data_IF_914814237441
#
_entry.id   IF_914814237441
#
_cell.length_a   1.000
_cell.length_b   1.000
_cell.length_c   1.000
_cell.angle_alpha   90.00
_cell.angle_beta   90.00
_cell.angle_gamma   90.00
#
_symmetry.space_group_name_H-M   'P 1'
#
loop_
_entity.id
_entity.type
_entity.pdbx_description
1 polymer ?
#
# COMPACT_ATOMS: atom_id res chain seq x y z
N UNK A 1 84.71 -37.13 -24.68
CA UNK A 1 83.86 -36.05 -23.44
C UNK A 1 82.83 -35.67 -24.41
N UNK A 2 81.66 -34.91 -24.02
CA UNK A 2 81.22 -34.86 -22.75
C UNK A 2 80.33 -34.08 -22.32
N UNK A 3 79.35 -33.69 -23.20
CA UNK A 3 78.03 -33.02 -23.27
C UNK A 3 77.23 -33.00 -22.40
N UNK A 4 77.16 -32.22 -21.27
CA UNK A 4 76.19 -31.90 -20.17
C UNK A 4 74.65 -31.32 -20.46
N UNK A 5 73.54 -32.46 -20.43
CA UNK A 5 71.63 -31.70 -20.84
C UNK A 5 71.70 -31.49 -19.71
N UNK A 6 71.26 -30.12 -19.37
CA UNK A 6 70.28 -30.03 -18.12
C UNK A 6 68.85 -30.24 -18.13
N UNK A 7 68.00 -31.18 -17.76
CA UNK A 7 66.66 -31.26 -17.84
C UNK A 7 66.08 -30.96 -16.32
N UNK A 8 65.10 -29.66 -16.11
CA UNK A 8 64.70 -29.38 -14.83
C UNK A 8 62.88 -30.11 -15.26
N UNK A 9 63.04 -31.00 -14.26
CA UNK A 9 61.63 -31.63 -14.52
C UNK A 9 60.60 -30.84 -13.01
N UNK A 10 59.81 -29.87 -13.45
CA UNK A 10 59.18 -29.37 -12.45
C UNK A 10 57.66 -30.61 -11.68
N UNK A 11 58.42 -31.23 -10.46
CA UNK A 11 57.31 -32.09 -10.15
C UNK A 11 56.24 -31.27 -9.56
N UNK A 12 55.04 -31.18 -10.24
CA UNK A 12 54.03 -30.70 -9.82
C UNK A 12 53.40 -32.07 -8.63
N UNK A 13 52.95 -31.26 -7.40
CA UNK A 13 52.50 -31.87 -6.24
C UNK A 13 51.43 -33.09 -6.38
N UNK A 14 50.52 -33.75 -6.02
CA UNK A 14 49.80 -35.12 -6.29
C UNK A 14 48.68 -34.28 -5.94
N UNK A 15 47.47 -34.06 -6.36
CA UNK A 15 46.86 -33.16 -6.83
C UNK A 15 45.55 -33.11 -5.21
N UNK A 16 45.50 -34.65 -4.21
CA UNK A 16 44.98 -34.73 -2.79
C UNK A 16 45.78 -33.97 -2.22
N UNK A 17 46.93 -33.54 -1.59
CA UNK A 17 47.42 -32.87 -0.90
C UNK A 17 46.72 -31.30 -1.14
N UNK A 18 46.68 -30.66 -2.24
CA UNK A 18 46.39 -29.36 -2.25
C UNK A 18 44.57 -29.01 -2.11
N UNK A 19 44.05 -30.28 -1.70
CA UNK A 19 42.64 -30.20 -1.05
C UNK A 19 42.82 -30.06 0.37
N UNK A 20 43.51 -30.45 1.38
CA UNK A 20 43.69 -30.67 2.49
C UNK A 20 44.34 -29.58 3.40
N UNK A 21 45.22 -28.76 2.34
CA UNK A 21 45.71 -27.59 2.82
C UNK A 21 44.64 -26.04 2.50
N UNK A 22 44.08 -26.45 1.52
CA UNK A 22 42.75 -25.40 1.19
C UNK A 22 42.06 -25.54 2.35
N UNK A 23 41.31 -26.51 2.72
CA UNK A 23 40.22 -27.12 3.69
C UNK A 23 40.69 -26.53 4.95
N UNK A 24 42.22 -26.33 5.26
CA UNK A 24 42.68 -25.88 6.69
C UNK A 24 43.35 -24.83 6.69
N UNK A 25 43.55 -23.95 5.28
CA UNK A 25 43.46 -22.28 5.16
C UNK A 25 42.02 -21.43 5.50
N UNK A 26 40.62 -22.24 4.47
CA UNK A 26 39.59 -22.35 5.32
C UNK A 26 39.18 -21.98 6.27
N UNK A 27 39.60 -23.25 7.46
CA UNK A 27 39.45 -23.15 8.51
C UNK A 27 40.08 -21.84 9.53
N UNK A 28 41.28 -21.33 9.13
CA UNK A 28 41.90 -20.26 9.46
C UNK A 28 42.02 -18.94 9.35
N UNK A 29 41.00 -19.03 8.65
CA UNK A 29 40.35 -17.38 7.75
C UNK A 29 40.20 -16.92 8.61
N UNK A 30 40.44 -15.78 9.40
CA UNK A 30 40.24 -14.11 10.40
C UNK A 30 38.64 -14.65 9.97
N UNK A 31 37.76 -14.73 11.01
CA UNK A 31 36.28 -14.39 10.89
C UNK A 31 35.95 -13.06 11.02
N UNK A 32 35.53 -12.74 9.50
CA UNK A 32 36.02 -11.33 9.16
C UNK A 32 34.17 -10.82 9.68
N UNK A 33 34.66 -10.10 10.86
CA UNK A 33 33.33 -9.96 11.56
C UNK A 33 32.23 -9.13 10.19
N UNK A 34 31.39 -9.94 10.11
CA UNK A 34 30.12 -10.01 9.22
C UNK A 34 29.34 -8.90 9.93
N UNK A 35 29.42 -7.45 10.10
CA UNK A 35 28.74 -6.69 10.55
C UNK A 35 27.55 -6.62 9.41
N UNK A 36 26.55 -7.25 9.71
CA UNK A 36 25.15 -7.17 9.64
C UNK A 36 24.96 -6.09 10.44
N UNK A 37 25.45 -4.92 10.42
CA UNK A 37 24.63 -3.83 10.56
C UNK A 37 22.89 -3.98 10.80
N UNK A 38 22.72 -4.24 11.94
CA UNK A 38 21.30 -4.55 12.09
C UNK A 38 20.82 -2.74 11.37
N UNK A 39 20.10 -3.00 10.42
CA UNK A 39 19.53 -1.26 10.24
C UNK A 39 18.39 -0.75 11.51
N UNK A 40 19.04 -0.21 11.95
CA UNK A 40 18.55 0.52 13.72
C UNK A 40 17.49 1.71 13.16
N UNK A 41 16.40 1.05 12.72
CA UNK A 41 15.24 1.97 12.01
C UNK A 41 14.82 2.81 13.06
N UNK A 42 14.71 4.17 13.10
CA UNK A 42 14.52 5.16 13.52
C UNK A 42 13.20 5.16 14.16
N UNK A 43 12.41 5.61 15.19
CA UNK A 43 11.63 5.34 16.26
C UNK A 43 9.99 5.86 15.01
N UNK A 44 9.66 5.07 14.33
CA UNK A 44 8.85 5.32 13.22
C UNK A 44 7.42 5.92 13.69
N UNK A 45 7.10 7.30 13.85
CA UNK A 45 5.52 7.56 14.32
C UNK A 45 4.40 7.05 13.28
N UNK A 46 3.37 7.14 14.21
CA UNK A 46 1.89 6.58 14.13
C UNK A 46 2.16 7.20 12.18
N UNK A 47 2.26 8.48 11.94
CA UNK A 47 1.67 9.42 10.84
C UNK A 47 3.04 8.47 9.76
N UNK A 48 3.96 8.47 9.89
CA UNK A 48 4.88 7.78 9.10
C UNK A 48 4.24 5.97 8.89
N UNK A 49 4.54 5.28 9.45
CA UNK A 49 3.81 3.86 9.19
C UNK A 49 2.29 4.30 8.36
N UNK A 50 1.10 5.34 8.33
CA UNK A 50 0.46 5.49 7.76
C UNK A 50 1.05 5.87 6.00
N UNK A 51 1.88 6.63 6.05
CA UNK A 51 2.96 6.67 4.81
C UNK A 51 3.62 6.02 4.34
N UNK A 52 3.91 4.66 5.18
CA UNK A 52 4.47 3.41 4.50
C UNK A 52 3.22 2.32 4.03
N UNK A 53 2.32 2.58 5.24
CA UNK A 53 1.20 1.94 4.61
C UNK A 53 0.51 2.29 2.85
N UNK A 54 0.53 3.75 2.06
CA UNK A 54 -0.54 3.96 1.57
C UNK A 54 0.52 4.18 0.47
N UNK A 55 2.02 4.35 0.43
CA UNK A 55 3.46 4.01 -0.08
C UNK A 55 3.27 2.55 -0.78
N UNK A 56 3.22 1.60 0.25
CA UNK A 56 2.69 0.11 0.25
C UNK A 56 1.28 -0.09 -0.86
N UNK A 57 0.43 0.20 -0.34
CA UNK A 57 -1.10 0.20 -1.25
C UNK A 57 -0.91 0.41 -2.85
N UNK A 58 -0.17 1.70 -2.85
CA UNK A 58 0.46 2.52 -4.14
C UNK A 58 1.10 1.61 -5.14
N UNK A 59 2.32 1.08 -4.48
CA UNK A 59 3.46 -0.09 -4.75
C UNK A 59 2.32 -1.51 -5.50
N UNK A 60 1.68 -2.03 -4.54
CA UNK A 60 0.56 -3.15 -5.01
C UNK A 60 -0.09 -3.03 -6.08
N UNK A 61 -0.74 -1.57 -5.93
CA UNK A 61 -2.43 -1.37 -6.96
C UNK A 61 -1.53 -1.19 -8.53
N UNK A 62 -0.15 -0.37 -8.30
CA UNK A 62 0.39 0.49 -9.58
C UNK A 62 1.15 -0.58 -10.18
N UNK A 63 2.33 -1.16 -9.82
CA UNK A 63 3.43 -2.38 -10.05
C UNK A 63 2.48 -3.12 -10.08
N UNK A 64 2.61 -3.88 -8.57
CA UNK A 64 2.91 -5.29 -8.68
C UNK A 64 1.42 -5.93 -9.09
N UNK A 65 0.29 -5.31 -8.56
CA UNK A 65 -0.81 -6.84 -9.13
C UNK A 65 -1.11 -6.22 -10.57
N UNK A 66 -0.58 -5.06 -11.82
CA UNK A 66 -0.92 -5.10 -13.01
C UNK A 66 0.61 -6.08 -13.14
N UNK A 67 2.04 -6.30 -12.67
CA UNK A 67 2.99 -7.44 -13.34
C UNK A 67 2.50 -8.61 -13.54
N UNK A 68 1.68 -9.10 -12.17
CA UNK A 68 1.28 -10.45 -11.42
C UNK A 68 0.14 -10.63 -12.74
N UNK A 69 -0.87 -9.60 -13.25
CA UNK A 69 -1.74 -9.89 -14.09
C UNK A 69 -1.44 -9.83 -15.72
N UNK A 70 -0.81 -9.23 -15.65
CA UNK A 70 -0.06 -9.03 -17.98
C UNK A 70 0.40 -10.78 -17.67
N UNK A 71 1.21 -11.02 -16.84
CA UNK A 71 1.59 -12.20 -16.68
C UNK A 71 0.62 -13.46 -16.80
N UNK A 72 -0.50 -13.38 -15.92
CA UNK A 72 -1.43 -14.25 -15.70
C UNK A 72 -2.48 -14.54 -16.92
N UNK A 73 -2.70 -13.13 -17.96
CA UNK A 73 -3.09 -13.05 -19.13
C UNK A 73 -2.62 -13.47 -20.01
N UNK A 74 -1.22 -13.62 -20.32
CA UNK A 74 -0.70 -14.13 -21.19
C UNK A 74 -0.25 -15.41 -21.00
N UNK A 75 -0.54 -16.37 -19.99
CA UNK A 75 -0.31 -17.48 -19.66
C UNK A 75 -2.27 -17.67 -19.41
N UNK A 76 -2.93 -17.37 -20.00
CA UNK A 76 -4.26 -17.54 -20.19
C UNK A 76 -5.12 -18.07 -19.04
N UNK A 77 -4.28 -17.66 -17.30
CA UNK A 77 -5.06 -18.12 -16.68
C UNK A 77 -6.60 -16.80 -15.77
N UNK A 78 -6.27 -15.86 -16.56
CA UNK A 78 -6.99 -14.77 -15.87
C UNK A 78 -7.47 -14.17 -17.40
N UNK A 79 -8.66 -13.56 -17.52
CA UNK A 79 -8.90 -13.22 -18.61
C UNK A 79 -8.46 -11.27 -18.35
N UNK A 80 -8.03 -11.36 -19.61
CA UNK A 80 -7.74 -10.05 -20.29
C UNK A 80 -8.88 -8.78 -20.02
N UNK A 81 -10.19 -9.36 -19.86
CA UNK A 81 -11.53 -8.40 -19.96
C UNK A 81 -11.56 -8.09 -18.54
N UNK A 82 -11.17 -8.67 -17.33
CA UNK A 82 -11.55 -8.76 -16.06
C UNK A 82 -10.80 -7.11 -15.41
N UNK A 83 -11.90 -6.27 -15.29
CA UNK A 83 -11.63 -5.47 -14.53
C UNK A 83 -11.59 -5.57 -12.86
N UNK A 84 -12.24 -6.36 -11.92
CA UNK A 84 -12.25 -7.04 -10.94
C UNK A 84 -10.97 -8.26 -11.10
N UNK A 85 -10.08 -7.87 -10.15
CA UNK A 85 -9.32 -9.03 -9.76
C UNK A 85 -8.28 -8.95 -8.04
N UNK A 86 -8.89 -9.55 -7.80
CA UNK A 86 -8.12 -10.10 -6.41
C UNK A 86 -6.53 -10.45 -6.03
N UNK A 87 -5.90 -9.51 -5.92
CA UNK A 87 -4.20 -9.90 -5.67
C UNK A 87 -4.05 -10.97 -4.86
N UNK A 88 -4.53 -11.99 -3.94
CA UNK A 88 -4.51 -12.82 -3.39
C UNK A 88 -4.64 -14.09 -3.93
N UNK A 89 -5.77 -13.45 -4.40
CA UNK A 89 -6.16 -14.81 -5.91
C UNK A 89 -5.47 -15.09 -6.65
N UNK A 90 -5.09 -13.83 -7.02
CA UNK A 90 -3.76 -14.07 -8.23
C UNK A 90 -2.99 -14.91 -7.86
N UNK A 91 -2.15 -14.26 -6.61
CA UNK A 91 -1.13 -15.39 -5.84
C UNK A 91 -1.00 -16.23 -5.62
N UNK A 92 -2.38 -16.82 -5.52
CA UNK A 92 -2.75 -18.40 -5.09
C UNK A 92 -2.56 -19.08 -6.46
N UNK A 93 -2.91 -18.91 -7.36
CA UNK A 93 -2.78 -19.01 -9.18
C UNK A 93 -1.69 -19.01 -9.56
N UNK A 94 -1.27 -17.90 -8.89
CA UNK A 94 0.68 -18.14 -9.30
C UNK A 94 1.04 -19.19 -7.92
N UNK A 95 0.94 -19.53 -7.50
CA UNK A 95 1.57 -20.30 -6.20
C UNK A 95 1.46 -21.94 -6.69
N UNK A 96 -0.27 -21.54 -7.29
CA UNK A 96 -0.60 -23.43 -7.52
C UNK A 96 0.55 -23.85 -8.87
N UNK A 97 0.59 -23.18 -10.07
CA UNK A 97 1.20 -23.66 -11.46
C UNK A 97 2.90 -23.26 -11.14
N UNK A 98 3.58 -22.80 -10.38
CA UNK A 98 4.75 -22.70 -9.75
C UNK A 98 5.45 -23.76 -8.76
N UNK A 99 3.72 -24.33 -8.44
CA UNK A 99 4.32 -25.65 -7.74
C UNK A 99 4.43 -27.17 -8.66
N UNK A 100 3.37 -27.29 -9.73
CA UNK A 100 3.08 -28.26 -10.89
C UNK A 100 4.75 -27.89 -11.70
N UNK A 101 5.16 -26.80 -12.00
CA UNK A 101 6.30 -26.47 -13.14
C UNK A 101 7.13 -25.55 -12.49
N UNK A 102 8.53 -25.85 -12.34
CA UNK A 102 9.25 -25.15 -12.27
C UNK A 102 10.35 -24.09 -13.00
N UNK A 103 9.87 -24.43 -14.43
CA UNK A 103 9.49 -23.25 -15.39
C UNK A 103 8.32 -22.26 -15.72
N UNK A 104 7.47 -22.35 -15.19
CA UNK A 104 5.96 -21.65 -15.17
C UNK A 104 6.44 -19.81 -14.99
N UNK A 105 7.15 -19.52 -14.42
CA UNK A 105 7.71 -18.67 -14.16
C UNK A 105 9.45 -18.02 -14.61
N UNK A 106 9.41 -16.81 -14.65
CA UNK A 106 10.83 -16.72 -16.30
C UNK A 106 12.09 -16.31 -14.91
N UNK A 107 12.00 -16.29 -13.72
CA UNK A 107 12.94 -16.41 -12.41
C UNK A 107 12.28 -17.22 -11.66
N UNK A 108 13.06 -18.20 -10.70
CA UNK A 108 12.78 -19.12 -9.44
C UNK A 108 12.16 -17.82 -8.57
N UNK A 109 11.41 -18.35 -7.80
CA UNK A 109 10.82 -18.13 -6.58
C UNK A 109 10.09 -18.80 -6.23
N UNK A 110 10.15 -18.68 -4.53
CA UNK A 110 9.65 -19.99 -3.68
C UNK A 110 8.22 -20.13 -3.45
N UNK A 111 7.35 -20.92 -3.53
CA UNK A 111 6.02 -20.39 -2.27
C UNK A 111 5.87 -19.68 -1.29
N UNK A 112 7.10 -20.02 -0.47
CA UNK A 112 7.22 -19.54 0.70
C UNK A 112 7.42 -17.81 0.40
N UNK A 113 7.84 -17.15 -0.74
CA UNK A 113 8.36 -16.17 -1.12
C UNK A 113 6.76 -15.40 -1.11
N UNK A 114 6.06 -16.56 -2.19
CA UNK A 114 4.63 -15.83 -3.06
C UNK A 114 3.64 -15.73 -1.69
N UNK A 115 3.94 -16.63 -0.89
CA UNK A 115 3.14 -16.81 0.35
C UNK A 115 3.17 -15.14 1.36
N UNK A 116 4.58 -14.99 1.37
CA UNK A 116 4.89 -14.01 1.98
C UNK A 116 4.14 -12.11 1.58
N UNK A 117 4.08 -12.03 -0.06
CA UNK A 117 3.62 -11.37 -0.57
C UNK A 117 2.25 -11.17 -0.47
N UNK A 118 1.12 -12.79 -0.44
CA UNK A 118 0.45 -12.83 0.20
C UNK A 118 0.22 -11.86 1.56
N UNK A 119 0.87 -12.16 2.28
CA UNK A 119 0.67 -11.60 3.44
C UNK A 119 0.99 -10.29 3.84
N UNK A 120 1.86 -9.74 3.33
CA UNK A 120 2.44 -8.45 2.74
C UNK A 120 0.96 -7.57 2.49
N UNK A 121 0.05 -7.96 1.28
CA UNK A 121 -0.78 -7.23 1.23
C UNK A 121 -2.10 -7.47 2.06
N UNK A 122 -2.20 -8.94 3.14
CA UNK A 122 -3.29 -8.51 4.31
C UNK A 122 -2.29 -7.51 5.13
N UNK A 123 -1.50 -7.20 5.42
CA UNK A 123 -0.79 -6.02 6.60
C UNK A 123 -1.53 -5.07 6.22
N UNK A 124 -1.49 -4.68 4.85
CA UNK A 124 -1.62 -3.21 4.04
C UNK A 124 -3.45 -3.12 4.42
N UNK A 125 -4.41 -4.16 3.80
CA UNK A 125 -5.56 -4.43 3.61
C UNK A 125 -6.19 -4.11 5.28
N UNK A 126 -5.36 -4.61 5.97
CA UNK A 126 -6.01 -4.69 7.23
C UNK A 126 -5.20 -3.66 8.18
N UNK A 127 -4.16 -2.64 7.54
CA UNK A 127 -4.15 -1.36 8.52
C UNK A 127 -3.22 -2.03 9.58
N UNK A 128 -2.59 -3.12 9.59
CA UNK A 128 -1.25 -3.68 10.98
C UNK A 128 -0.33 -2.84 11.08
N UNK A 129 -0.44 -2.00 11.48
CA UNK A 129 0.67 -0.72 11.31
C UNK A 129 1.93 -1.26 12.85
N UNK A 130 1.62 -2.38 13.41
CA UNK A 130 2.89 -3.30 14.00
C UNK A 130 3.61 -4.38 13.10
N UNK A 131 2.84 -4.82 12.55
CA UNK A 131 3.01 -5.69 11.56
C UNK A 131 3.90 -4.52 10.24
N UNK A 132 3.53 -3.52 9.89
CA UNK A 132 3.94 -2.73 9.06
C UNK A 132 5.36 -1.87 9.36
N UNK A 133 5.06 -1.45 10.34
CA UNK A 133 6.83 -1.25 11.36
C UNK A 133 7.54 -1.83 10.93
N UNK A 134 7.84 -3.20 10.72
CA UNK A 134 8.41 -4.38 11.31
C UNK A 134 9.14 -5.52 9.82
N UNK A 135 7.49 -4.86 9.12
CA UNK A 135 7.85 -5.99 8.01
C UNK A 135 8.35 -5.21 6.06
N UNK A 136 7.97 -3.81 6.43
CA UNK A 136 7.73 -2.90 5.12
C UNK A 136 8.85 -2.92 3.99
N UNK A 137 10.16 -3.00 4.57
CA UNK A 137 11.33 -3.21 3.30
C UNK A 137 11.85 -5.02 3.01
N UNK A 138 10.91 -5.88 3.78
CA UNK A 138 10.87 -6.97 3.49
C UNK A 138 9.86 -7.26 1.92
N UNK A 139 8.50 -7.00 2.46
CA UNK A 139 7.71 -6.81 1.28
C UNK A 139 7.77 -6.55 0.25
N UNK A 140 8.50 -5.41 0.26
CA UNK A 140 8.93 -4.61 -1.24
C UNK A 140 10.10 -5.55 -1.59
N UNK A 141 11.07 -5.95 -0.65
CA UNK A 141 12.15 -6.78 -1.25
C UNK A 141 11.64 -8.23 -2.17
N UNK A 142 10.12 -8.39 -1.33
CA UNK A 142 9.48 -9.77 -2.04
C UNK A 142 8.76 -9.41 -3.04
N UNK A 143 8.58 -8.22 -3.26
CA UNK A 143 7.18 -7.54 -4.49
C UNK A 143 8.31 -7.64 -5.73
N UNK A 144 9.54 -6.58 -5.51
CA UNK A 144 10.83 -6.78 -6.69
C UNK A 144 11.46 -8.09 -6.94
N UNK A 145 11.48 -9.05 -6.38
CA UNK A 145 11.48 -10.71 -6.70
C UNK A 145 10.27 -11.20 -7.77
N UNK A 146 9.19 -10.89 -7.20
CA UNK A 146 8.25 -11.38 -7.37
C UNK A 146 8.06 -10.72 -9.05
N UNK A 147 7.96 -9.41 -8.72
CA UNK A 147 8.22 -8.53 -10.66
C UNK A 147 9.02 -9.26 -11.34
N UNK A 148 10.55 -9.34 -11.19
CA UNK A 148 11.37 -10.22 -11.74
C UNK A 148 10.67 -11.60 -12.56
N UNK A 149 10.48 -12.37 -11.58
CA UNK A 149 10.11 -13.48 -11.76
C UNK A 149 8.71 -13.68 -12.39
N UNK A 150 7.68 -13.04 -12.73
CA UNK A 150 7.12 -12.69 -13.83
C UNK A 150 7.64 -11.97 -15.51
N UNK A 151 8.64 -11.57 -14.85
CA UNK A 151 8.85 -10.54 -16.42
C UNK A 151 8.86 -9.60 -16.51
N UNK A 152 8.40 -8.51 -15.25
CA UNK A 152 8.64 -6.74 -15.44
C UNK A 152 9.18 -6.83 -14.81
N UNK A 153 10.54 -6.11 -15.24
CA UNK A 153 11.72 -5.87 -14.89
C UNK A 153 11.47 -4.40 -14.83
N UNK A 154 10.21 -3.59 -15.41
CA UNK A 154 10.13 -2.11 -14.85
C UNK A 154 9.42 -2.23 -13.89
N UNK A 155 8.41 -3.19 -13.20
CA UNK A 155 7.85 -2.48 -12.17
C UNK A 155 8.59 -2.98 -10.91
N UNK A 156 9.73 -4.03 -11.16
CA UNK A 156 10.74 -4.11 -10.23
C UNK A 156 11.53 -2.78 -9.84
N UNK A 157 11.83 -2.23 -11.06
CA UNK A 157 12.55 -0.99 -11.12
C UNK A 157 12.12 0.24 -10.16
N UNK A 158 10.64 0.39 -10.70
CA UNK A 158 9.46 0.94 -9.74
C UNK A 158 9.47 1.04 -8.21
N UNK A 159 9.31 -0.05 -7.80
CA UNK A 159 9.10 -0.62 -6.57
C UNK A 159 10.64 -0.41 -5.74
N UNK A 160 11.81 -0.72 -6.61
CA UNK A 160 12.89 -0.53 -5.97
C UNK A 160 13.13 1.05 -5.97
N UNK A 161 12.94 1.82 -6.92
CA UNK A 161 13.06 3.34 -6.67
C UNK A 161 11.99 3.63 -4.94
N UNK A 162 11.21 3.68 -5.14
CA UNK A 162 9.71 3.55 -3.80
C UNK A 162 10.90 2.59 -2.58
N UNK A 163 11.41 2.12 -2.85
CA UNK A 163 11.91 1.06 -1.70
C UNK A 163 13.02 2.21 -1.26
N UNK A 164 14.18 2.36 -1.89
CA UNK A 164 15.54 3.12 -1.56
C UNK A 164 14.80 4.96 -1.11
N UNK A 165 13.89 5.10 -1.63
CA UNK A 165 13.10 6.49 -0.70
C UNK A 165 13.03 6.14 0.87
N UNK A 166 12.28 5.33 0.73
CA UNK A 166 11.77 4.85 2.24
C UNK A 166 12.69 4.53 3.35
N UNK A 167 13.83 3.89 2.57
CA UNK A 167 15.03 3.59 3.65
C UNK A 167 15.81 4.88 3.84
N UNK A 168 15.95 6.32 2.82
CA UNK A 168 16.31 7.37 3.07
C UNK A 168 15.00 7.93 3.89
N UNK A 169 14.51 7.67 4.40
CA UNK A 169 13.47 8.28 5.53
C UNK A 169 12.06 9.31 4.47
N UNK A 170 12.30 9.01 3.22
CA UNK A 170 11.22 10.04 2.42
C UNK A 170 9.92 9.76 2.40
N UNK A 171 9.50 9.23 3.17
CA UNK A 171 7.88 8.36 3.78
C UNK A 171 6.90 9.10 2.85
N UNK A 172 6.69 10.43 3.07
CA UNK A 172 6.08 11.49 2.41
C UNK A 172 6.12 11.83 0.89
N UNK A 173 7.31 11.51 0.32
CA UNK A 173 7.66 11.61 -1.22
C UNK A 173 8.13 10.41 -2.25
N UNK A 174 7.70 9.06 -1.19
CA UNK A 174 8.43 7.90 -1.58
C UNK A 174 7.93 7.46 -3.20
N UNK A 175 6.27 7.90 -3.12
CA UNK A 175 5.86 7.69 -4.17
C UNK A 175 5.87 8.83 -5.42
N UNK A 176 5.97 9.03 -7.06
CA UNK A 176 6.34 10.02 -7.27
C UNK A 176 4.66 10.61 -7.89
N UNK A 177 4.91 12.00 -8.32
CA UNK A 177 3.53 12.69 -8.45
C UNK A 177 2.71 12.21 -9.82
N UNK A 178 2.20 10.92 -9.66
CA UNK A 178 1.24 10.79 -11.13
C UNK A 178 -0.51 11.22 -11.12
N UNK A 179 -0.02 12.14 -11.88
CA UNK A 179 -1.31 13.20 -11.99
C UNK A 179 -2.47 12.06 -12.31
N UNK A 180 -3.41 12.38 -11.35
CA UNK A 180 -4.73 11.72 -10.99
C UNK A 180 -6.08 12.56 -12.19
N UNK A 181 -6.71 11.85 -13.04
CA UNK A 181 -7.49 12.53 -13.73
C UNK A 181 -8.80 11.38 -13.26
N UNK A 182 -10.26 11.87 -13.33
CA UNK A 182 -11.20 11.66 -12.39
C UNK A 182 -12.11 11.33 -13.94
N UNK A 183 -11.97 10.37 -14.79
CA UNK A 183 -12.44 10.08 -15.87
C UNK A 183 -14.03 9.43 -15.97
N UNK A 184 -15.04 10.60 -16.34
CA UNK A 184 -16.25 10.07 -16.36
C UNK A 184 -16.64 9.01 -17.62
N UNK A 185 -18.01 8.03 -17.24
CA UNK A 185 -18.44 7.53 -18.47
C UNK A 185 -18.07 6.07 -18.18
N UNK A 186 -16.96 5.30 -19.51
CA UNK A 186 -16.83 4.16 -19.42
C UNK A 186 -15.43 3.67 -18.20
N UNK A 187 -15.34 2.65 -18.19
CA UNK A 187 -14.40 2.03 -16.71
C UNK A 187 -13.07 2.66 -17.34
N UNK A 188 -12.55 3.32 -15.96
CA UNK A 188 -10.84 3.68 -16.96
C UNK A 188 -10.26 3.25 -15.45
N UNK A 189 -8.94 2.12 -15.51
CA UNK A 189 -8.59 1.20 -14.60
C UNK A 189 -7.53 2.37 -14.16
N UNK A 190 -6.53 3.81 -14.68
CA UNK A 190 -6.06 4.58 -14.19
C UNK A 190 -6.91 5.14 -13.27
N UNK A 191 -8.03 6.00 -13.40
CA UNK A 191 -8.89 6.70 -12.52
C UNK A 191 -9.42 5.71 -11.58
N UNK A 192 -9.72 4.20 -11.95
CA UNK A 192 -9.90 3.68 -10.50
C UNK A 192 -8.60 3.21 -9.71
N UNK A 193 -7.70 3.46 -9.89
CA UNK A 193 -6.33 3.11 -8.89
C UNK A 193 -6.18 4.13 -8.26
N UNK A 194 -6.30 5.29 -9.30
CA UNK A 194 -6.35 6.45 -8.46
C UNK A 194 -7.46 6.62 -7.07
N UNK A 195 -8.65 6.69 -7.63
CA UNK A 195 -9.66 6.50 -6.54
C UNK A 195 -9.64 5.55 -5.62
N UNK A 196 -8.89 4.12 -5.50
CA UNK A 196 -8.68 3.55 -4.83
C UNK A 196 -7.58 3.49 -3.98
N UNK A 197 -6.35 4.33 -4.00
CA UNK A 197 -5.38 5.01 -3.40
C UNK A 197 -5.96 6.18 -2.83
N UNK A 198 -6.77 7.01 -3.37
CA UNK A 198 -7.82 7.97 -2.24
C UNK A 198 -8.84 7.67 -1.10
N UNK A 199 -9.43 6.68 -1.75
CA UNK A 199 -10.11 5.98 -0.42
C UNK A 199 -9.30 5.09 0.67
N UNK A 200 -8.57 4.58 -0.15
CA UNK A 200 -7.31 3.47 1.11
C UNK A 200 -6.74 4.98 2.02
N UNK A 201 -6.31 6.07 1.43
CA UNK A 201 -5.82 7.05 2.58
C UNK A 201 -6.45 7.44 2.93
N UNK A 202 -8.11 7.82 2.91
CA UNK A 202 -9.27 8.26 3.66
C UNK A 202 -9.48 7.42 5.23
N UNK A 203 -9.10 5.75 4.24
CA UNK A 203 -9.40 5.07 5.71
C UNK A 203 -7.82 4.62 6.43
N UNK A 204 -7.11 4.95 6.00
CA UNK A 204 -5.71 4.97 7.26
C UNK A 204 -5.77 5.88 7.84
N UNK A 205 -5.87 7.30 7.28
CA UNK A 205 -5.83 8.65 8.13
C UNK A 205 -6.76 8.92 8.91
N UNK A 206 -8.39 8.82 8.41
CA UNK A 206 -9.75 9.10 8.91
C UNK A 206 -10.31 8.26 9.88
N UNK A 207 -10.69 7.66 8.55
CA UNK A 207 -11.89 6.19 9.34
C UNK A 207 -11.07 4.96 9.74
N UNK A 208 -10.04 4.63 10.46
CA UNK A 208 -9.40 3.58 10.98
C UNK A 208 -8.97 4.43 12.37
N UNK A 209 -8.17 5.58 12.38
CA UNK A 209 -8.01 6.47 13.48
C UNK A 209 -9.63 6.82 14.01
N UNK A 210 -10.13 7.12 13.60
CA UNK A 210 -11.60 7.97 14.26
C UNK A 210 -12.31 6.58 14.93
N UNK A 211 -12.75 5.47 14.43
CA UNK A 211 -13.44 4.17 14.60
C UNK A 211 -12.09 3.64 15.94
N UNK A 212 -11.39 3.30 16.06
CA UNK A 212 -10.51 2.85 17.00
C UNK A 212 -10.67 4.01 17.92
N UNK A 213 -10.71 5.60 18.75
CA UNK A 213 -10.77 5.98 19.03
C UNK A 213 -12.33 5.99 19.59
N UNK A 214 -13.26 6.10 18.85
CA UNK A 214 -14.47 5.97 19.65
C UNK A 214 -14.51 4.71 20.55
N UNK A 215 -13.94 3.18 19.56
CA UNK A 215 -13.95 1.99 20.33
C UNK A 215 -13.61 1.94 21.69
N UNK A 216 -12.58 2.52 21.85
CA UNK A 216 -11.98 3.14 23.25
C UNK A 216 -12.44 3.68 23.92
N UNK A 217 -13.61 4.67 23.81
CA UNK A 217 -14.49 5.71 24.56
C UNK A 217 -14.89 5.27 24.97
N UNK A 218 -15.84 3.94 24.17
CA UNK A 218 -17.28 3.34 24.53
C UNK A 218 -16.83 2.16 26.03
N UNK A 219 -15.43 2.06 26.45
CA UNK A 219 -14.79 1.51 27.39
C UNK A 219 -14.69 0.00 27.61
N UNK A 220 -14.91 -0.74 26.15
CA UNK A 220 -15.40 -1.98 25.69
C UNK A 220 -14.18 -2.61 25.28
N UNK A 221 -13.66 -1.45 24.02
CA UNK A 221 -12.34 -2.24 23.88
C UNK A 221 -10.82 -1.19 23.85
N UNK A 222 -10.68 -1.29 25.22
CA UNK A 222 -9.22 -0.73 25.70
C UNK A 222 -7.81 -1.08 24.53
N UNK A 223 -7.81 -2.66 24.06
CA UNK A 223 -7.19 -2.62 22.57
C UNK A 223 -7.38 -2.81 21.41
N UNK A 224 -8.18 -1.94 21.10
CA UNK A 224 -8.91 -1.48 19.58
C UNK A 224 -7.66 -1.19 18.71
N UNK A 225 -8.02 -2.19 17.55
CA UNK A 225 -6.91 -1.96 16.80
C UNK A 225 -7.26 -0.96 15.40
N UNK A 226 -6.20 -0.37 14.63
CA UNK A 226 -6.16 0.02 13.30
C UNK A 226 -7.01 -0.68 12.48
N UNK A 227 -7.08 -1.86 12.09
CA UNK A 227 -8.14 -2.85 10.96
C UNK A 227 -9.53 -2.48 11.45
N UNK A 228 -9.49 -1.32 10.32
CA UNK A 228 -11.05 -0.99 9.89
C UNK A 228 -12.30 -2.01 9.47
N UNK A 229 -11.72 -2.82 9.34
CA UNK A 229 -12.68 -4.34 8.72
C UNK A 229 -12.84 -5.07 10.46
N UNK A 230 -11.80 -5.20 11.46
CA UNK A 230 -12.59 -5.93 12.55
C UNK A 230 -13.12 -4.82 13.39
N UNK A 231 -12.86 -3.49 13.53
CA UNK A 231 -13.55 -2.32 13.80
C UNK A 231 -14.75 -2.23 13.56
N UNK A 232 -15.62 -2.03 11.92
CA UNK A 232 -16.89 -2.25 11.36
C UNK A 232 -17.39 -3.32 11.95
N UNK A 233 -16.76 -4.59 12.12
CA UNK A 233 -17.22 -6.10 11.89
C UNK A 233 -17.63 -6.15 13.59
N UNK A 234 -17.32 -5.52 14.48
CA UNK A 234 -17.45 -5.47 15.66
C UNK A 234 -18.43 -4.39 15.69
N UNK A 235 -18.37 -3.10 15.43
CA UNK A 235 -19.92 -2.21 15.75
C UNK A 235 -21.01 -2.94 15.16
N UNK A 236 -20.86 -3.53 14.09
CA UNK A 236 -21.87 -4.23 13.60
C UNK A 236 -22.35 -5.29 14.12
N UNK A 237 -21.81 -6.22 15.03
CA UNK A 237 -22.40 -6.87 15.91
C UNK A 237 -22.68 -6.79 17.07
N UNK A 238 -21.99 -4.95 17.86
CA UNK A 238 -22.61 -4.64 19.22
C UNK A 238 -24.07 -3.85 18.65
N UNK A 239 -24.07 -3.19 17.07
CA UNK A 239 -25.45 -2.41 16.46
C UNK A 239 -26.17 -3.74 16.79
N UNK A 240 -26.26 -4.91 16.30
CA UNK A 240 -27.61 -5.72 16.66
C UNK A 240 -28.15 -6.16 17.94
N UNK A 241 -27.37 -5.88 18.73
CA UNK A 241 -27.20 -5.98 20.47
C UNK A 241 -28.45 -4.44 21.01
N UNK A 242 -27.72 -4.08 20.87
CA UNK A 242 -27.83 -2.23 20.92
C UNK A 242 -28.14 -0.97 19.46
N UNK A 243 -29.14 -1.17 19.17
CA UNK A 243 -29.63 0.03 17.96
C UNK A 243 -28.61 1.13 18.31
N UNK A 244 -28.94 1.76 19.41
CA UNK A 244 -28.20 2.89 19.29
C UNK A 244 -26.83 2.64 20.26
N UNK A 245 -25.62 1.75 19.21
CA UNK A 245 -24.68 1.50 19.74
C UNK A 245 -23.64 2.90 19.06
N UNK A 246 -23.62 3.37 18.00
CA UNK A 246 -23.40 4.47 17.25
C UNK A 246 -23.93 6.11 18.03
N UNK A 247 -25.36 6.19 17.80
CA UNK A 247 -25.63 7.06 18.64
C UNK A 247 -27.35 7.17 18.48
N UNK A 248 -27.88 7.97 19.61
CA UNK A 248 -29.42 7.75 20.28
C UNK A 248 -29.85 7.78 18.47
N UNK A 249 -31.05 7.44 18.46
CA UNK A 249 -32.46 7.26 17.25
C UNK A 249 -31.68 6.36 16.08
N UNK A 250 -30.84 5.43 16.23
CA UNK A 250 -30.58 4.58 15.09
C UNK A 250 -31.52 4.12 14.40
N UNK A 251 -32.97 3.41 14.69
CA UNK A 251 -34.25 3.52 13.66
C UNK A 251 -34.54 4.41 12.98
N UNK A 252 -34.39 5.66 12.94
CA UNK A 252 -34.87 6.61 12.17
C UNK A 252 -33.56 7.41 11.03
N UNK A 253 -32.31 6.75 11.41
CA UNK A 253 -31.32 6.74 10.06
C UNK A 253 -30.64 5.91 9.67
N UNK A 254 -31.77 4.36 9.73
CA UNK A 254 -30.90 3.50 8.78
C UNK A 254 -29.41 2.91 8.88
N UNK A 255 -29.16 3.22 10.62
CA UNK A 255 -27.28 3.00 10.52
C UNK A 255 -26.83 1.54 9.88
N UNK A 256 -27.67 0.77 10.15
CA UNK A 256 -27.16 -0.70 9.71
C UNK A 256 -27.35 -0.64 8.00
N UNK A 257 -27.94 -0.04 7.29
CA UNK A 257 -27.28 -0.09 6.02
C UNK A 257 -26.24 1.22 6.02
N UNK A 258 -25.54 1.77 6.33
CA UNK A 258 -24.94 2.56 6.72
C UNK A 258 -23.81 1.48 6.84
N UNK A 259 -23.64 0.86 7.87
CA UNK A 259 -22.14 0.07 7.95
C UNK A 259 -22.64 -0.58 7.27
N UNK A 260 -22.78 -1.32 6.52
CA UNK A 260 -23.09 -2.21 5.31
C UNK A 260 -22.12 -1.57 3.96
N UNK A 261 -22.66 -0.32 3.48
CA UNK A 261 -22.43 0.08 2.64
C UNK A 261 -20.65 0.52 2.89
N UNK A 262 -20.35 0.75 4.05
CA UNK A 262 -19.29 1.10 4.96
C UNK A 262 -17.84 0.32 4.80
N UNK A 263 -18.41 -0.82 4.96
CA UNK A 263 -17.65 -2.14 5.34
C UNK A 263 -17.24 -2.66 3.54
N UNK A 264 -18.55 -2.63 2.87
CA UNK A 264 -18.09 -3.00 0.85
C UNK A 264 -17.23 -2.13 0.77
N UNK A 265 -17.34 -0.52 0.92
CA UNK A 265 -16.51 0.34 0.63
C UNK A 265 -15.16 0.29 1.00
N UNK A 266 -14.65 -0.46 2.37
CA UNK A 266 -13.32 -0.33 2.36
C UNK A 266 -13.41 -2.18 1.83
N UNK A 267 -13.84 -3.33 1.56
CA UNK A 267 -13.62 -4.43 0.74
C UNK A 267 -13.35 -4.27 -0.45
N UNK A 268 -14.00 -3.26 -1.18
CA UNK A 268 -13.92 -3.22 -2.60
C UNK A 268 -12.61 -2.63 -2.59
N UNK A 269 -12.65 -1.09 -1.83
CA UNK A 269 -11.05 -0.31 -1.71
C UNK A 269 -9.41 -1.19 -1.53
N UNK A 270 -9.65 -2.27 -0.77
CA UNK A 270 -8.87 -3.17 0.04
C UNK A 270 -8.41 -4.11 -0.98
N UNK A 271 -9.64 -4.94 -1.72
CA UNK A 271 -9.72 -6.07 -2.33
C UNK A 271 -9.73 -6.22 -3.47
N UNK A 272 -9.18 -5.58 -4.69
CA UNK A 272 -9.21 -4.98 -5.92
C UNK A 272 -10.06 -5.07 -6.90
N UNK A 273 -11.37 -4.43 -6.43
CA UNK A 273 -12.89 -4.61 -6.71
C UNK A 273 -12.53 -2.67 -7.46
N UNK A 274 -11.65 -2.68 -8.64
CA UNK A 274 -11.12 -1.29 -9.07
C UNK A 274 -12.58 -0.85 -10.09
N UNK A 275 -13.61 -2.16 -10.60
CA UNK A 275 -15.02 -1.32 -11.13
C UNK A 275 -16.04 -0.87 -10.27
N UNK A 276 -16.11 -1.54 -9.48
CA UNK A 276 -17.20 -1.11 -7.85
C UNK A 276 -16.42 0.21 -7.45
N UNK A 277 -14.98 0.52 -7.14
CA UNK A 277 -14.55 1.79 -6.61
C UNK A 277 -14.99 2.73 -7.69
N UNK A 278 -14.62 2.35 -8.82
CA UNK A 278 -14.78 3.37 -10.33
C UNK A 278 -15.95 3.60 -10.25
N UNK A 279 -16.95 2.90 -9.45
CA UNK A 279 -18.66 3.46 -9.70
C UNK A 279 -19.14 4.10 -8.75
N UNK A 280 -18.88 4.01 -7.67
CA UNK A 280 -19.32 4.12 -6.29
C UNK A 280 -18.48 4.80 -5.03
N UNK A 281 -17.53 5.69 -5.86
CA UNK A 281 -16.94 6.17 -4.37
C UNK A 281 -17.05 7.52 -4.11
N UNK A 282 -18.29 8.15 -4.89
CA UNK A 282 -19.05 8.75 -4.60
C UNK A 282 -19.72 8.37 -3.13
N UNK A 283 -20.89 7.61 -3.08
CA UNK A 283 -21.14 6.48 -1.92
C UNK A 283 -20.83 6.56 -0.94
N UNK A 284 -19.01 5.81 -1.52
CA UNK A 284 -18.45 5.37 -0.69
C UNK A 284 -18.24 6.92 0.55
N UNK A 285 -17.20 7.36 -0.06
CA UNK A 285 -17.09 8.98 0.77
C UNK A 285 -17.71 9.49 1.37
N UNK A 286 -19.29 9.68 1.23
CA UNK A 286 -20.60 10.21 1.63
C UNK A 286 -20.91 9.28 2.80
N UNK A 287 -20.73 7.59 2.74
CA UNK A 287 -21.01 6.89 3.58
C UNK A 287 -20.19 6.98 5.01
N UNK A 288 -18.82 7.25 4.52
CA UNK A 288 -18.06 7.94 5.74
C UNK A 288 -17.84 9.05 6.26
N UNK A 289 -18.26 9.86 5.62
CA UNK A 289 -19.00 11.31 6.35
C UNK A 289 -19.11 11.32 7.42
N UNK A 290 -20.67 10.48 6.93
CA UNK A 290 -21.97 10.25 7.64
C UNK A 290 -21.62 9.24 9.05
N UNK A 291 -20.98 8.25 8.48
CA UNK A 291 -20.34 7.21 9.76
C UNK A 291 -19.78 8.02 10.98
N UNK A 292 -18.74 8.91 10.29
CA UNK A 292 -17.78 9.87 11.48
C UNK A 292 -18.73 10.60 12.08
N UNK A 293 -19.52 11.61 11.29
CA UNK A 293 -20.50 12.36 11.54
C UNK A 293 -21.24 12.06 12.80
N UNK A 294 -21.98 10.54 12.96
CA UNK A 294 -22.96 9.96 13.99
C UNK A 294 -21.94 9.46 14.87
N UNK A 295 -20.62 9.24 15.08
CA UNK A 295 -19.49 8.63 16.05
C UNK A 295 -19.09 9.78 16.64
N UNK A 296 -19.13 11.37 16.07
CA UNK A 296 -18.81 12.75 16.65
C UNK A 296 -17.28 13.16 16.56
N UNK A 297 -16.94 12.31 15.33
CA UNK A 297 -15.38 12.49 14.76
C UNK A 297 -15.78 13.89 13.88
N UNK A 298 -15.98 15.23 14.22
CA UNK A 298 -16.73 15.58 13.25
C UNK A 298 -15.23 16.40 12.20
N UNK A 299 -14.02 16.57 12.66
CA UNK A 299 -12.60 16.95 11.92
C UNK A 299 -12.51 15.91 11.02
N UNK A 300 -12.33 14.48 11.09
CA UNK A 300 -12.50 13.79 10.21
C UNK A 300 -13.20 13.62 9.30
N UNK A 301 -14.59 13.71 9.49
CA UNK A 301 -15.67 13.94 8.43
C UNK A 301 -15.01 15.07 7.55
N UNK A 302 -15.26 16.08 7.83
CA UNK A 302 -14.97 17.74 7.34
C UNK A 302 -13.89 17.72 6.32
N UNK A 303 -12.47 16.71 6.56
CA UNK A 303 -11.07 16.20 5.86
C UNK A 303 -11.96 15.55 4.53
N UNK A 304 -12.67 14.24 5.08
CA UNK A 304 -13.51 13.32 3.71
C UNK A 304 -14.46 14.31 2.61
N UNK A 305 -15.49 14.92 3.50
CA UNK A 305 -16.33 15.94 2.71
C UNK A 305 -15.15 16.94 1.86
N UNK A 306 -13.95 17.41 2.48
CA UNK A 306 -13.57 18.75 1.03
C UNK A 306 -12.91 17.38 0.37
N UNK A 307 -12.30 15.98 0.38
CA UNK A 307 -11.53 14.84 -1.06
C UNK A 307 -12.98 15.04 -1.68
N UNK A 308 -14.35 14.32 -1.06
CA UNK A 308 -15.01 14.15 -1.84
C UNK A 308 -15.73 15.67 -2.91
N UNK A 309 -16.12 16.71 -2.23
CA UNK A 309 -16.10 18.00 -2.70
C UNK A 309 -14.87 18.36 -4.17
N UNK A 310 -13.81 18.07 -3.76
CA UNK A 310 -12.48 18.03 -5.00
C UNK A 310 -12.74 17.32 -5.83
N UNK A 311 -12.66 15.87 -5.79
CA UNK A 311 -13.34 14.80 -6.81
C UNK A 311 -14.53 15.20 -7.19
N UNK A 312 -15.79 15.50 -6.91
CA UNK A 312 -17.32 15.89 -7.85
C UNK A 312 -16.39 17.31 -8.73
N UNK A 313 -16.06 18.45 -7.88
CA UNK A 313 -15.34 19.55 -9.01
C UNK A 313 -15.07 19.00 -10.24
N UNK A 314 -13.95 17.80 -10.03
CA UNK A 314 -12.75 17.88 -10.95
C UNK A 314 -13.17 16.56 -12.04
N UNK A 315 -14.54 15.78 -11.42
CA UNK A 315 -15.50 14.86 -12.17
C UNK A 315 -16.20 15.75 -13.27
N UNK A 316 -16.96 17.13 -12.61
CA UNK A 316 -17.64 18.09 -13.54
C UNK A 316 -16.64 18.80 -14.09
N UNK A 317 -15.49 19.64 -13.63
CA UNK A 317 -14.60 19.87 -14.84
C UNK A 317 -13.78 19.14 -15.83
N UNK A 318 -14.12 17.92 -15.75
CA UNK A 318 -13.57 16.98 -16.72
C UNK A 318 -14.33 17.13 -17.96
N UNK A 319 -15.47 17.36 -17.86
CA UNK A 319 -16.72 17.59 -18.86
C UNK A 319 -15.94 18.97 -19.88
N UNK A 320 -15.12 19.91 -19.35
CA UNK A 320 -14.95 21.13 -19.63
C UNK A 320 -13.25 21.29 -20.30
N UNK A 321 -12.51 20.76 -18.50
CA UNK A 321 -11.06 20.74 -18.81
C UNK A 321 -10.18 19.88 -18.03
N UNK A 322 -8.69 19.48 -18.29
CA UNK A 322 -8.15 18.31 -17.83
C UNK A 322 -7.61 19.07 -16.74
N UNK A 323 -7.72 18.78 -15.69
CA UNK A 323 -7.15 18.69 -14.09
C UNK A 323 -6.22 18.10 -14.24
N UNK A 324 -4.97 18.59 -13.76
CA UNK A 324 -3.52 17.52 -12.69
C UNK A 324 -4.05 18.07 -11.66
N UNK A 325 -4.40 16.80 -10.69
CA UNK A 325 -4.04 16.82 -9.22
C UNK A 325 -3.22 16.45 -8.76
N UNK A 326 -2.23 17.21 -8.45
CA UNK A 326 -0.35 16.75 -7.75
C UNK A 326 -1.06 15.89 -6.95
N UNK A 327 -0.30 14.72 -6.77
CA UNK A 327 -0.20 13.61 -5.70
C UNK A 327 0.01 14.09 -4.27
N UNK A 328 0.47 15.46 -4.04
CA UNK A 328 1.27 15.95 -2.81
C UNK A 328 -0.62 17.11 -2.52
N UNK A 329 -1.35 15.83 -1.70
CA UNK A 329 -2.58 16.74 -0.80
C UNK A 329 -1.99 17.21 0.41
N UNK A 330 -0.54 17.71 0.82
CA UNK A 330 -0.15 18.20 1.44
C UNK A 330 0.24 19.46 1.92
N UNK A 331 -0.02 20.34 0.98
CA UNK A 331 0.02 21.73 1.29
C UNK A 331 -1.61 22.63 0.45
N UNK A 332 -1.81 23.52 0.98
CA UNK A 332 -3.13 24.27 0.27
C UNK A 332 -3.73 24.04 -1.07
N UNK A 333 -4.78 23.17 -1.28
CA UNK A 333 -5.47 23.41 -2.62
C UNK A 333 -4.81 24.03 -3.07
N UNK A 334 -4.21 24.43 -4.14
CA UNK A 334 -3.81 25.40 -4.87
C UNK A 334 -4.34 25.00 -6.39
N UNK A 335 -5.31 24.91 -6.62
CA UNK A 335 -5.61 24.11 -7.95
C UNK A 335 -5.54 25.60 -9.38
N UNK A 336 -4.43 25.04 -10.31
CA UNK A 336 -3.61 25.51 -10.98
C UNK A 336 -4.46 25.22 -12.61
N UNK A 337 -5.62 26.02 -12.79
CA UNK A 337 -6.67 25.87 -14.04
C UNK A 337 -5.91 26.02 -15.04
N UNK A 338 -5.79 24.86 -16.00
CA UNK A 338 -4.68 25.60 -16.95
C UNK A 338 -5.79 26.31 -18.49
N UNK A 339 -6.88 27.45 -17.94
CA UNK A 339 -7.80 27.83 -18.91
C UNK A 339 -8.14 29.31 -17.91
N UNK A 340 -6.50 29.84 -18.45
CA UNK A 340 -7.26 31.62 -18.72
C UNK A 340 -7.96 32.85 -17.92
N UNK A 341 -8.35 31.61 -16.46
CA UNK A 341 -9.00 33.01 -15.50
C UNK A 341 -9.08 32.33 -14.33
N UNK A 342 -7.79 33.51 -13.44
CA UNK A 342 -7.50 33.44 -12.20
C UNK A 342 -8.93 33.44 -11.31
N UNK A 343 -9.31 32.65 -10.68
CA UNK A 343 -10.01 33.00 -9.73
C UNK A 343 -9.66 32.64 -8.40
N UNK A 344 -9.12 33.36 -7.44
CA UNK A 344 -8.50 33.26 -6.40
C UNK A 344 -9.39 33.75 -4.70
N UNK A 345 -10.12 32.71 -4.36
CA UNK A 345 -10.70 32.86 -3.32
C UNK A 345 -9.60 33.14 -2.09
N UNK A 346 -9.24 33.92 -1.56
CA UNK A 346 -8.31 33.84 -0.16
C UNK A 346 -9.32 34.34 0.74
N UNK A 347 -9.90 33.07 1.89
CA UNK A 347 -10.10 33.14 2.84
C UNK A 347 -9.15 33.40 4.10
N UNK A 348 -9.65 35.09 5.08
CA UNK A 348 -8.94 34.72 6.31
C UNK A 348 -9.52 34.84 7.33
N UNK A 349 -8.78 34.51 8.42
CA UNK A 349 -8.90 34.87 9.75
C UNK A 349 -8.44 33.80 10.86
N UNK A 350 -7.11 34.00 12.17
CA UNK A 350 -7.45 35.42 12.83
C UNK A 350 -8.62 35.06 14.03
N UNK A 351 -8.73 34.73 15.09
CA UNK A 351 -8.17 34.57 16.86
C UNK A 351 -7.84 33.59 17.27
N UNK A 352 -7.58 33.38 18.41
CA UNK A 352 -7.03 34.01 19.59
C UNK A 352 -6.40 33.23 20.36
N UNK A 353 -5.15 33.58 21.36
CA UNK A 353 -4.98 33.24 22.59
C UNK A 353 -4.07 34.35 22.95
N UNK A 354 -3.94 35.19 24.28
CA UNK A 354 -3.03 36.21 24.42
C UNK A 354 -2.41 36.31 25.86
N UNK A 355 -1.10 36.62 25.87
CA UNK A 355 -0.71 37.54 27.09
C UNK A 355 0.41 36.01 28.30
N UNK A 356 1.46 35.93 28.74
CA UNK A 356 1.70 37.31 29.26
C UNK A 356 3.31 37.20 29.07
N UNK A 357 4.26 37.95 29.74
CA UNK A 357 4.22 38.79 30.00
C UNK A 357 5.46 39.98 30.05
N UNK A 358 5.13 41.45 30.85
CA UNK A 358 6.38 42.43 30.71
C UNK A 358 7.03 43.38 29.67
#
# INVERSE_FOLDING_TARGET
MGKKGNNNQNHTPPRRIRTQIREQELKNAPTAHRVTAQLVLPDVSITDIIHIAETLFFCLTYYVTPAVRIFLCRRHLVSPMATNYDYAGMMQILSHYNSIDRHFLYAPIFNREIGKAISARNEICHLDLTALKKNWHRNLLTWIRLCRSVGDARAASNVQTVCNRLVRGQYQHAIEENPFYCTTGTYNESSAFGLSLLLYSCLARHVGTSLRTFLVQQKRHPSSTFDVFKNLKHIIEEQKIKSDFLATGASHRSDSILLKVAMDARNHTCHGKFSRVFSRWKEYLQTWVSLLDIINAKEAAGEIQQVLNSLVVAESDIQQCRIKLPFQWRRKVQLQFSCGRLLSVQLTSILLLQQTSC
#
